data_IF_090437773530
#
_entry.id   IF_090437773530
#
_cell.length_a   1.000
_cell.length_b   1.000
_cell.length_c   1.000
_cell.angle_alpha   90.00
_cell.angle_beta   90.00
_cell.angle_gamma   90.00
#
_symmetry.space_group_name_H-M   'P 1'
#
loop_
_entity.id
_entity.type
_entity.pdbx_description
1 polymer ?
#
# COMPACT_ATOMS: atom_id res chain seq x y z
N UNK A 1 -14.67 4.43 -1.49
CA UNK A 1 -13.52 5.33 -0.46
C UNK A 1 -14.61 6.43 -0.10
N UNK A 2 -13.93 6.40 1.32
CA UNK A 2 -14.22 7.68 1.90
C UNK A 2 -12.91 8.68 2.51
N UNK A 3 -13.47 9.87 2.50
CA UNK A 3 -12.64 10.75 2.94
C UNK A 3 -12.91 10.63 4.53
N UNK A 4 -11.81 10.84 5.14
CA UNK A 4 -11.36 10.43 7.02
C UNK A 4 -11.68 11.85 7.19
N UNK A 5 -10.35 12.83 6.72
CA UNK A 5 -10.17 13.15 7.60
C UNK A 5 -9.73 14.68 6.05
N UNK A 6 -9.19 15.73 6.68
CA UNK A 6 -8.49 16.83 5.54
C UNK A 6 -7.80 16.06 4.57
N UNK A 7 -6.91 15.39 4.29
CA UNK A 7 -6.29 14.93 3.56
C UNK A 7 -5.85 13.63 3.28
N UNK A 8 -6.88 12.93 4.53
CA UNK A 8 -7.22 11.34 4.76
C UNK A 8 -8.30 10.46 4.00
N UNK A 9 -7.40 9.54 3.20
CA UNK A 9 -8.59 8.95 2.65
C UNK A 9 -8.74 7.58 3.06
N UNK A 10 -9.66 6.65 2.86
CA UNK A 10 -9.82 5.01 3.45
C UNK A 10 -10.41 4.28 2.14
N UNK A 11 -9.50 3.30 1.52
CA UNK A 11 -9.83 2.62 0.73
C UNK A 11 -10.38 1.04 1.49
N UNK A 12 -11.52 0.37 1.14
CA UNK A 12 -11.53 -1.01 1.60
C UNK A 12 -11.42 -1.56 0.49
N UNK A 13 -10.49 -2.73 0.34
CA UNK A 13 -10.85 -3.66 -1.07
C UNK A 13 -12.31 -4.94 -0.40
N UNK A 14 -12.81 -4.72 -1.28
CA UNK A 14 -13.27 -6.93 -1.37
C UNK A 14 -12.88 -7.65 -2.43
N UNK A 15 -12.55 -9.01 -1.94
CA UNK A 15 -11.76 -10.09 -2.65
C UNK A 15 -10.89 -9.58 -3.25
N UNK A 16 -9.81 -9.32 -2.53
CA UNK A 16 -9.11 -8.76 -3.01
C UNK A 16 -7.31 -9.62 -1.92
N UNK A 17 -6.83 -10.27 -2.39
CA UNK A 17 -5.42 -10.73 -1.62
C UNK A 17 -4.62 -8.93 -1.68
N UNK A 18 -3.55 -9.20 -0.85
CA UNK A 18 -2.55 -8.02 -0.42
C UNK A 18 -1.95 -7.47 -1.73
N UNK A 19 -1.47 -8.85 -2.46
CA UNK A 19 -0.52 -8.30 -3.62
C UNK A 19 -1.52 -7.20 -4.50
N UNK A 20 -2.74 -7.77 -4.88
CA UNK A 20 -3.90 -6.89 -5.47
C UNK A 20 -4.18 -5.50 -5.24
N UNK A 21 -4.35 -5.63 -3.86
CA UNK A 21 -4.25 -3.70 -2.70
C UNK A 21 -3.00 -2.90 -3.10
N UNK A 22 -1.84 -3.77 -3.17
CA UNK A 22 -0.67 -3.14 -3.21
C UNK A 22 -0.54 -2.72 -4.90
N UNK A 23 -0.80 -3.41 -5.56
CA UNK A 23 -0.86 -3.26 -6.94
C UNK A 23 -1.38 -1.72 -7.19
N UNK A 24 -2.68 -1.45 -7.08
CA UNK A 24 -3.70 -0.54 -6.74
C UNK A 24 -2.83 0.79 -6.34
N UNK A 25 -2.41 0.66 -4.59
CA UNK A 25 -1.86 1.79 -4.63
C UNK A 25 -0.90 2.20 -4.58
N UNK A 26 -0.08 1.00 -5.97
CA UNK A 26 1.04 1.60 -6.37
C UNK A 26 0.84 2.40 -8.09
N UNK A 27 -0.36 1.78 -8.38
CA UNK A 27 -0.91 2.21 -9.70
C UNK A 27 -1.37 3.98 -9.65
N UNK A 28 -2.27 3.83 -7.83
CA UNK A 28 -2.74 5.42 -7.51
C UNK A 28 -1.53 6.70 -7.29
N UNK A 29 -0.22 6.08 -6.49
CA UNK A 29 0.92 6.43 -6.85
C UNK A 29 1.42 7.34 -7.83
N UNK A 30 1.69 5.95 -8.79
CA UNK A 30 2.04 6.72 -10.37
C UNK A 30 0.85 7.60 -11.08
N UNK A 31 -0.43 7.78 -10.90
CA UNK A 31 -1.43 8.29 -11.06
C UNK A 31 -1.32 9.93 -10.69
N UNK A 32 -1.06 9.64 -9.42
CA UNK A 32 -0.89 11.13 -8.55
C UNK A 32 0.12 12.13 -8.82
N UNK A 33 1.61 10.87 -9.03
CA UNK A 33 2.68 12.01 -9.30
C UNK A 33 2.92 12.36 -10.31
N UNK A 34 2.08 11.72 -11.69
CA UNK A 34 1.86 12.30 -12.78
C UNK A 34 0.89 13.69 -12.85
N UNK A 35 0.29 13.87 -11.96
CA UNK A 35 -0.54 15.10 -11.77
C UNK A 35 0.21 16.42 -12.20
N UNK A 36 0.03 17.56 -13.15
CA UNK A 36 0.63 18.56 -13.22
C UNK A 36 -0.38 19.32 -12.95
N UNK A 37 -0.14 21.00 -12.14
CA UNK A 37 -1.12 21.56 -11.91
C UNK A 37 -0.07 23.54 -12.62
N UNK A 38 -0.86 23.63 -13.49
CA UNK A 38 -0.81 24.86 -14.38
C UNK A 38 -0.46 25.86 -13.77
N UNK A 39 -0.90 26.38 -12.31
CA UNK A 39 -1.11 27.58 -11.59
C UNK A 39 0.22 26.82 -10.90
N UNK A 40 0.77 25.77 -10.48
CA UNK A 40 1.70 25.27 -9.62
C UNK A 40 2.68 24.19 -9.94
N UNK A 41 3.58 24.71 -10.60
CA UNK A 41 4.19 23.35 -11.65
C UNK A 41 5.10 22.52 -10.70
N UNK A 42 5.84 23.09 -10.07
CA UNK A 42 6.20 22.68 -8.84
C UNK A 42 5.96 21.76 -7.98
N UNK A 43 4.93 21.67 -7.96
CA UNK A 43 4.13 20.78 -6.86
C UNK A 43 3.67 19.78 -6.92
N UNK A 44 4.54 18.35 -6.53
CA UNK A 44 4.62 17.39 -7.01
C UNK A 44 3.89 16.68 -5.48
N UNK A 45 2.37 16.00 -6.21
CA UNK A 45 1.45 15.11 -5.55
C UNK A 45 1.78 14.28 -5.49
N UNK A 46 1.98 13.40 -4.11
CA UNK A 46 2.49 12.27 -4.02
C UNK A 46 1.22 11.81 -2.72
N UNK A 47 1.03 10.12 -2.44
CA UNK A 47 0.26 9.52 -1.27
C UNK A 47 1.09 8.54 -0.69
N UNK A 48 1.09 8.35 0.66
CA UNK A 48 1.37 7.28 1.71
C UNK A 48 0.09 6.36 1.66
N UNK A 49 0.63 4.93 1.68
CA UNK A 49 -0.56 4.00 2.21
C UNK A 49 0.24 3.36 2.67
N UNK A 50 -0.73 3.32 3.95
CA UNK A 50 -1.19 1.84 4.81
C UNK A 50 -2.16 0.92 4.68
N UNK A 51 -1.49 -0.14 4.74
CA UNK A 51 -2.47 -1.51 4.72
C UNK A 51 -2.47 -2.53 5.75
N UNK A 52 -3.79 -3.08 5.54
CA UNK A 52 -3.55 -4.37 6.63
C UNK A 52 -5.16 -5.12 6.34
N UNK A 53 -5.04 -5.97 6.35
CA UNK A 53 -5.92 -7.50 5.99
C UNK A 53 -7.31 -7.60 7.38
N UNK A 54 -8.39 -7.58 6.66
CA UNK A 54 -9.35 -7.99 7.50
C UNK A 54 -8.84 -9.41 7.68
N UNK A 55 -9.21 -10.03 9.34
CA UNK A 55 -8.91 -11.76 9.94
C UNK A 55 -10.46 -11.66 10.84
N UNK A 56 -11.08 -12.42 10.78
CA UNK A 56 -12.31 -13.01 11.48
C UNK A 56 -12.01 -12.94 13.17
N UNK A 57 -10.27 -12.49 13.47
CA UNK A 57 -10.19 -12.05 14.93
C UNK A 57 -9.86 -10.69 15.43
N UNK A 58 -10.19 -10.26 14.20
CA UNK A 58 -10.01 -8.59 14.48
C UNK A 58 -11.13 -7.54 13.98
N UNK A 59 -11.40 -6.51 14.92
CA UNK A 59 -12.98 -5.36 14.67
C UNK A 59 -12.20 -4.38 13.65
N UNK A 60 -13.04 -4.28 13.18
CA UNK A 60 -12.72 -2.59 12.05
C UNK A 60 -12.14 -1.86 13.08
N UNK A 61 -12.42 -1.14 14.12
CA UNK A 61 -11.53 -0.23 14.55
C UNK A 61 -9.87 -0.69 14.34
N UNK A 62 -9.65 -2.14 15.10
CA UNK A 62 -7.98 -2.32 14.49
C UNK A 62 -7.48 -2.62 13.84
N UNK A 63 -8.65 -3.30 12.20
CA UNK A 63 -7.91 -3.00 11.16
C UNK A 63 -7.38 -1.18 10.50
N UNK A 64 -8.58 -0.73 11.00
CA UNK A 64 -8.06 1.11 10.83
C UNK A 64 -7.09 1.36 11.58
N UNK A 65 -6.73 0.96 12.74
CA UNK A 65 -5.82 1.41 13.08
C UNK A 65 -4.55 0.91 12.92
N UNK A 66 -4.00 -0.69 12.56
CA UNK A 66 -3.30 -1.44 12.27
C UNK A 66 -2.85 -0.94 10.63
N UNK A 67 -3.45 -0.36 9.78
CA UNK A 67 -3.42 0.32 8.68
C UNK A 67 -2.88 2.11 8.68
N UNK A 68 -3.21 2.49 9.60
CA UNK A 68 -2.93 3.73 9.78
C UNK A 68 -1.53 3.64 10.26
N UNK A 69 -1.18 2.84 11.45
CA UNK A 69 0.18 2.49 11.34
C UNK A 69 1.32 2.34 10.76
N UNK A 70 1.09 1.13 9.79
CA UNK A 70 1.59 1.00 8.85
C UNK A 70 2.01 2.38 7.69
N UNK A 71 0.72 3.54 7.35
CA UNK A 71 0.85 4.60 6.58
C UNK A 71 1.98 5.20 7.42
N UNK A 72 1.90 5.87 8.95
CA UNK A 72 2.97 6.05 9.69
C UNK A 72 4.66 5.27 9.45
N UNK A 73 4.28 4.62 9.13
CA UNK A 73 5.74 3.47 8.56
C UNK A 73 6.12 3.88 6.95
N UNK A 74 5.09 4.10 6.40
CA UNK A 74 5.33 4.38 5.06
C UNK A 74 5.96 5.56 5.02
N UNK A 75 5.59 6.86 5.62
CA UNK A 75 5.75 8.35 5.57
C UNK A 75 7.44 8.13 5.67
N UNK A 76 7.06 7.79 7.23
CA UNK A 76 8.75 7.89 7.83
C UNK A 76 10.35 7.12 7.03
N UNK A 77 9.64 6.03 6.52
CA UNK A 77 10.53 5.16 5.39
C UNK A 77 10.71 5.55 4.21
N UNK A 78 9.63 6.87 3.54
CA UNK A 78 9.65 7.31 2.47
C UNK A 78 9.77 5.92 1.46
N UNK A 79 8.62 5.23 1.69
CA UNK A 79 8.62 4.08 1.00
C UNK A 79 7.40 4.30 0.14
N UNK A 80 6.92 5.04 0.59
CA UNK A 80 5.20 5.17 0.52
C UNK A 80 3.70 4.53 0.28
N UNK A 81 4.40 3.07 0.83
CA UNK A 81 3.39 2.20 0.80
C UNK A 81 4.18 1.31 2.03
N UNK A 82 3.60 0.68 3.07
CA UNK A 82 3.57 -0.14 3.89
C UNK A 82 2.44 -1.01 4.36
N UNK A 83 2.66 -2.35 4.49
CA UNK A 83 2.20 -3.25 5.27
C UNK A 83 2.27 -3.46 6.54
N UNK A 84 1.15 -3.51 7.54
CA UNK A 84 1.13 -3.29 8.52
C UNK A 84 1.61 -5.37 8.50
N UNK A 85 2.84 -5.25 9.52
CA UNK A 85 3.36 -6.88 10.26
C UNK A 85 3.19 -6.74 11.90
N UNK A 86 2.35 -7.56 12.46
CA UNK A 86 2.55 -7.55 14.07
C UNK A 86 3.72 -8.05 14.63
N UNK A 87 4.36 -6.95 15.41
CA UNK A 87 5.74 -7.57 15.27
C UNK A 87 5.66 -9.27 16.16
N UNK A 88 6.60 -9.81 15.75
CA UNK A 88 6.42 -11.39 15.84
C UNK A 88 5.84 -12.27 14.42
N UNK A 89 5.35 -11.93 13.24
CA UNK A 89 5.33 -12.73 12.71
C UNK A 89 6.43 -12.62 11.35
N UNK A 90 7.37 -13.79 11.09
CA UNK A 90 8.17 -13.29 10.02
C UNK A 90 8.10 -14.15 9.05
N UNK A 91 7.11 -13.84 8.17
CA UNK A 91 6.80 -14.26 6.37
C UNK A 91 8.05 -14.04 6.40
N UNK A 92 9.01 -15.09 6.18
CA UNK A 92 9.86 -15.25 5.18
C UNK A 92 8.94 -15.29 3.58
N UNK A 93 8.83 -14.09 2.97
CA UNK A 93 8.52 -13.62 1.36
C UNK A 93 9.70 -14.52 0.40
N UNK A 94 10.48 -16.27 0.14
CA UNK A 94 11.05 -16.44 -0.21
C UNK A 94 10.15 -16.32 -1.92
N UNK A 95 11.15 -14.92 -2.59
CA UNK A 95 11.03 -14.70 -3.89
C UNK A 95 11.53 -15.77 -5.06
N UNK A 96 10.91 -16.64 -5.20
CA UNK A 96 11.47 -17.54 -6.08
C UNK A 96 10.77 -16.74 -7.90
N UNK A 97 11.92 -15.90 -7.56
CA UNK A 97 12.02 -14.75 -9.31
C UNK A 97 12.74 -16.50 -10.09
N UNK A 98 12.14 -16.97 -10.85
CA UNK A 98 12.44 -16.88 -12.43
C UNK A 98 13.71 -18.18 -12.70
N UNK A 99 13.06 -19.18 -13.47
CA UNK A 99 14.65 -19.96 -14.19
C UNK A 99 13.89 -20.13 -15.65
N UNK A 100 14.64 -19.19 -16.38
CA UNK A 100 13.58 -19.39 -18.04
C UNK A 100 14.19 -20.39 -18.42
N UNK A 101 13.24 -21.23 -19.84
CA UNK A 101 13.82 -22.63 -20.42
C UNK A 101 15.14 -22.54 -20.79
N UNK A 102 15.74 -22.96 -21.00
CA UNK A 102 17.27 -23.34 -21.62
C UNK A 102 16.38 -23.79 -23.12
N UNK A 103 17.20 -23.12 -24.10
CA UNK A 103 17.09 -23.76 -25.38
C UNK A 103 17.67 -24.84 -25.39
N UNK A 104 17.45 -26.33 -25.75
CA UNK A 104 18.20 -27.06 -26.38
C UNK A 104 18.47 -27.21 -27.77
N UNK A 105 19.97 -26.93 -27.97
CA UNK A 105 20.10 -27.22 -29.44
C UNK A 105 20.09 -29.23 -30.05
#
# INVERSE_FOLDING_TARGET
MFRYGGDEFCLLFHNNNMAAAIGTCQQLRQQLNALTFDECPELKLTASFGLDTYADSITASRLFINADKAMYQAKKLESGICVYSPAGQNVQSETTLSSAPKLDV
#
